data_IF_404153653412
#
_entry.id   IF_404153653412
#
_cell.length_a   1.000
_cell.length_b   1.000
_cell.length_c   1.000
_cell.angle_alpha   90.00
_cell.angle_beta   90.00
_cell.angle_gamma   90.00
#
_symmetry.space_group_name_H-M   'P 1'
#
loop_
_entity.id
_entity.type
_entity.pdbx_description
1 polymer ?
#
# COMPACT_ATOMS: atom_id res chain seq x y z
N UNK A 1 18.69 11.38 5.69
CA UNK A 1 17.12 11.10 5.85
C UNK A 1 16.90 10.49 4.54
N UNK A 2 16.52 9.13 4.10
CA UNK A 2 16.98 8.70 2.75
C UNK A 2 15.24 7.99 2.46
N UNK A 3 14.66 8.80 1.58
CA UNK A 3 13.19 8.30 0.92
C UNK A 3 14.00 7.74 -0.49
N UNK A 4 13.78 6.37 0.06
CA UNK A 4 14.56 5.58 -1.37
C UNK A 4 13.43 6.04 -2.74
N UNK A 5 13.12 6.89 -3.73
CA UNK A 5 13.04 6.60 -4.69
C UNK A 5 12.19 5.70 -5.73
N UNK A 6 10.73 6.06 -5.13
CA UNK A 6 9.74 5.91 -6.13
C UNK A 6 9.80 6.62 -7.70
N UNK A 7 10.66 5.20 -8.30
CA UNK A 7 11.15 4.97 -9.75
C UNK A 7 12.55 4.15 -9.90
N UNK A 8 12.08 3.19 -10.98
CA UNK A 8 10.92 2.79 -11.96
C UNK A 8 11.29 1.21 -11.97
N UNK A 9 10.45 0.31 -12.10
CA UNK A 9 10.21 -0.88 -12.55
C UNK A 9 11.68 -1.58 -11.88
N UNK A 10 11.66 -2.24 -10.56
CA UNK A 10 10.51 -3.80 -10.74
C UNK A 10 9.44 -3.84 -9.38
N UNK A 11 8.42 -3.44 -10.06
CA UNK A 11 6.86 -3.57 -9.13
C UNK A 11 7.22 -3.34 -7.42
N UNK A 12 7.02 -2.17 -7.47
CA UNK A 12 6.82 -1.36 -6.05
C UNK A 12 6.37 -2.40 -5.21
N UNK A 13 7.53 -2.24 -3.90
CA UNK A 13 7.12 -3.25 -2.46
C UNK A 13 7.31 -2.96 -1.73
N UNK A 14 6.36 -2.82 -0.73
CA UNK A 14 6.39 -2.04 0.74
C UNK A 14 6.56 -3.42 2.08
N UNK A 15 6.93 -3.24 3.30
CA UNK A 15 6.62 -4.08 4.63
C UNK A 15 5.44 -4.03 5.09
N UNK A 16 4.61 -5.17 5.68
CA UNK A 16 3.49 -4.99 6.58
C UNK A 16 4.07 -6.08 7.33
N UNK A 17 3.70 -5.70 8.63
CA UNK A 17 4.23 -6.52 9.79
C UNK A 17 5.15 -7.86 9.86
N UNK A 18 6.62 -6.88 9.21
CA UNK A 18 7.52 -8.05 8.98
C UNK A 18 7.27 -9.03 7.60
N UNK A 19 6.23 -8.91 6.81
CA UNK A 19 6.19 -9.22 5.52
C UNK A 19 6.02 -8.52 4.48
N UNK A 20 6.79 -8.83 3.15
CA UNK A 20 7.03 -8.50 2.13
C UNK A 20 5.87 -8.41 1.15
N UNK A 21 5.03 -7.01 0.86
CA UNK A 21 3.89 -6.56 0.12
C UNK A 21 4.54 -5.96 -1.00
N UNK A 22 4.46 -7.15 -2.38
CA UNK A 22 4.24 -6.48 -3.67
C UNK A 22 3.27 -5.79 -3.98
N UNK A 23 3.56 -4.43 -4.43
CA UNK A 23 2.26 -3.72 -5.06
C UNK A 23 2.10 -3.92 -6.50
N UNK A 24 1.20 -4.41 -7.08
CA UNK A 24 0.88 -4.61 -8.73
C UNK A 24 0.77 -3.02 -9.13
N UNK A 25 -0.83 -2.88 -9.07
CA UNK A 25 -1.59 -1.67 -9.49
C UNK A 25 -1.41 -0.73 -8.72
N UNK A 26 -1.27 0.35 -8.38
CA UNK A 26 -1.53 1.86 -8.03
C UNK A 26 -2.32 3.26 -8.86
N UNK A 27 -3.20 3.42 -8.43
CA UNK A 27 -3.62 4.92 -8.95
C UNK A 27 -3.62 6.16 -7.88
N UNK A 28 -3.20 7.23 -8.16
CA UNK A 28 -2.97 8.48 -7.62
C UNK A 28 -4.52 9.18 -7.15
N UNK A 29 -4.29 9.19 -6.20
CA UNK A 29 -5.72 9.84 -5.82
C UNK A 29 -6.01 11.75 -5.27
N UNK A 30 -6.67 12.21 -5.25
CA UNK A 30 -6.49 13.58 -4.83
C UNK A 30 -6.75 13.54 -3.23
N UNK A 31 -6.58 12.53 -2.13
CA UNK A 31 -6.17 13.09 -0.67
C UNK A 31 -4.90 12.59 -0.47
N UNK A 32 -4.71 13.46 0.27
CA UNK A 32 -2.98 13.56 1.19
C UNK A 32 -3.01 12.95 2.37
N UNK A 33 -2.56 12.08 2.65
CA UNK A 33 -2.02 11.05 4.13
C UNK A 33 -0.67 11.13 4.38
N UNK A 34 0.00 10.92 5.80
CA UNK A 34 1.43 10.60 5.96
C UNK A 34 1.97 10.12 5.18
N UNK A 35 2.80 10.27 4.89
CA UNK A 35 3.91 8.84 4.30
C UNK A 35 4.30 7.76 4.90
N UNK A 36 3.91 6.04 4.28
CA UNK A 36 3.40 5.52 4.89
C UNK A 36 2.59 5.11 5.60
N UNK A 37 1.25 6.14 5.80
CA UNK A 37 -0.04 5.92 6.51
C UNK A 37 -0.89 4.81 5.78
N UNK A 38 -1.25 3.96 6.21
CA UNK A 38 -2.80 3.16 5.73
C UNK A 38 -3.86 3.55 6.12
N UNK A 39 -4.95 4.24 4.98
CA UNK A 39 -6.15 4.49 5.09
C UNK A 39 -6.87 3.55 4.55
N UNK A 40 -8.39 3.47 4.93
CA UNK A 40 -9.12 2.19 3.91
C UNK A 40 -10.36 3.55 3.81
N UNK A 41 -10.47 3.50 2.10
CA UNK A 41 -11.53 4.74 1.96
C UNK A 41 -12.88 4.17 0.93
N UNK A 42 -14.04 3.82 1.24
CA UNK A 42 -14.92 3.04 0.17
C UNK A 42 -14.83 1.49 -0.51
N UNK A 43 -13.59 1.06 0.57
CA UNK A 43 -13.25 -0.18 0.87
C UNK A 43 -11.54 -0.21 -0.17
N UNK A 44 -11.44 0.43 -0.59
CA UNK A 44 -9.81 1.22 -0.78
C UNK A 44 -9.04 0.86 -0.29
N UNK A 45 -8.12 0.45 -0.55
CA UNK A 45 -6.60 0.90 0.22
C UNK A 45 -5.70 1.56 -0.28
N UNK A 46 -5.73 2.86 0.22
CA UNK A 46 -4.92 4.20 0.60
C UNK A 46 -3.92 3.41 1.52
N UNK A 47 -2.59 4.73 0.24
CA UNK A 47 -1.61 4.41 0.98
C UNK A 47 -0.77 6.09 1.10
N UNK A 48 -1.09 6.25 1.97
CA UNK A 48 -0.18 7.91 2.10
C UNK A 48 1.27 7.97 1.39
N UNK A 49 1.17 8.92 0.84
CA UNK A 49 2.89 9.46 -0.08
C UNK A 49 3.35 10.83 0.55
N UNK A 50 4.33 11.34 0.33
CA UNK A 50 4.68 12.73 0.76
C UNK A 50 3.79 13.86 0.02
N UNK A 51 3.38 13.55 -1.41
CA UNK A 51 2.42 14.67 -1.82
C UNK A 51 0.97 14.03 -2.10
N UNK A 52 0.86 13.19 -2.54
CA UNK A 52 -0.75 12.41 -2.65
C UNK A 52 -0.58 11.38 -2.33
N UNK A 53 -2.02 10.47 -1.75
CA UNK A 53 -2.46 9.19 -1.29
C UNK A 53 -2.37 8.36 -2.88
N UNK A 54 -2.04 7.01 -2.42
CA UNK A 54 -1.91 6.12 -3.33
C UNK A 54 -2.73 4.72 -3.06
N UNK A 55 -4.12 4.94 -4.27
CA UNK A 55 -4.69 3.69 -3.86
C UNK A 55 -4.11 2.16 -4.80
N UNK A 56 -3.74 1.16 -3.84
CA UNK A 56 -3.76 0.17 -4.36
C UNK A 56 -4.91 -0.38 -5.04
N UNK A 57 -4.78 -1.20 -6.30
CA UNK A 57 -6.14 -2.23 -6.55
C UNK A 57 -5.03 -3.23 -6.55
N UNK A 58 -4.23 -4.23 -6.93
CA UNK A 58 -3.68 -5.15 -6.45
C UNK A 58 -2.49 -5.49 -5.61
N UNK A 59 -2.20 -6.27 -4.94
CA UNK A 59 -1.00 -6.78 -4.37
C UNK A 59 -1.18 -8.27 -4.21
N UNK A 60 0.38 -8.36 -3.98
CA UNK A 60 1.18 -10.08 -3.98
C UNK A 60 1.38 -9.77 -2.24
N UNK A 61 1.04 -10.62 -1.59
CA UNK A 61 1.66 -10.56 -0.03
C UNK A 61 3.14 -12.28 -0.32
N UNK A 62 3.66 -11.93 0.83
CA UNK A 62 5.19 -12.84 0.93
C UNK A 62 4.83 -14.05 0.77
N UNK A 63 4.64 -14.95 -0.36
CA UNK A 63 3.99 -16.29 -0.10
C UNK A 63 3.13 -16.94 -1.11
N UNK A 64 2.02 -15.57 -0.99
CA UNK A 64 0.40 -15.55 -1.61
C UNK A 64 0.37 -15.34 -2.97
N UNK A 65 -0.44 -15.77 -3.92
CA UNK A 65 -0.96 -15.35 -5.02
C UNK A 65 -1.30 -13.58 -4.91
N UNK A 66 -1.20 -13.44 -6.26
CA UNK A 66 -1.49 -11.67 -6.44
C UNK A 66 -2.97 -12.03 -6.31
N UNK A 67 -3.99 -10.49 -5.50
CA UNK A 67 -5.27 -10.85 -4.97
C UNK A 67 -5.40 -8.94 -4.69
N UNK A 68 -6.97 -8.80 -4.89
CA UNK A 68 -7.16 -7.39 -5.20
C UNK A 68 -6.92 -6.54 -3.77
N UNK A 69 -6.37 -5.62 -3.25
CA UNK A 69 -6.31 -5.02 -1.99
C UNK A 69 -7.40 -5.04 -1.31
N UNK A 70 -9.05 -4.74 -1.63
CA UNK A 70 -9.65 -5.30 -0.29
C UNK A 70 -10.13 -6.13 0.44
N UNK A 71 -9.13 -7.71 -1.01
CA UNK A 71 -9.22 -8.73 -0.18
C UNK A 71 -8.59 -8.74 0.72
N UNK A 72 -7.53 -8.36 0.12
CA UNK A 72 -6.12 -8.61 1.13
C UNK A 72 -6.45 -7.35 2.58
N UNK A 73 -7.34 -6.71 2.86
CA UNK A 73 -7.27 -5.67 3.78
C UNK A 73 -8.36 -6.68 4.80
N UNK A 74 -9.27 -7.54 4.09
CA UNK A 74 -10.32 -8.31 4.71
C UNK A 74 -9.38 -8.96 5.64
N UNK A 75 -8.13 -10.01 4.86
CA UNK A 75 -7.62 -10.99 5.48
C UNK A 75 -6.33 -10.68 6.22
N UNK A 76 -5.89 -9.37 6.53
CA UNK A 76 -5.05 -8.71 6.48
C UNK A 76 -4.97 -8.08 8.21
N UNK A 77 -6.63 -7.59 8.38
CA UNK A 77 -7.24 -6.90 9.63
C UNK A 77 -6.75 -5.57 10.06
N UNK A 78 -6.54 -4.80 9.27
CA UNK A 78 -6.16 -3.95 8.66
C UNK A 78 -6.86 -2.74 9.91
N UNK A 79 -5.80 -2.48 11.24
CA UNK A 79 -6.59 -1.12 11.69
C UNK A 79 -6.23 0.47 11.52
N UNK A 80 -6.92 1.13 12.00
CA UNK A 80 -6.77 2.52 11.83
C UNK A 80 -5.47 2.97 12.37
N UNK A 81 -4.24 3.91 11.59
CA UNK A 81 -3.54 3.90 12.22
C UNK A 81 -2.29 2.84 11.71
N UNK A 82 -1.99 1.63 10.97
CA UNK A 82 -1.84 1.37 10.57
C UNK A 82 -0.53 1.69 9.43
N UNK A 83 0.68 1.38 9.59
CA UNK A 83 2.14 2.18 8.82
C UNK A 83 2.47 1.65 8.10
N UNK A 84 3.23 1.64 6.68
CA UNK A 84 4.07 0.83 5.82
C UNK A 84 5.33 1.02 5.95
N UNK A 85 6.64 -0.02 6.78
CA UNK A 85 7.40 0.06 6.86
C UNK A 85 8.83 -0.54 6.17
#
# INVERSE_FOLDING_TARGET
QKIRAFTSTPGAWTRFRSETLKIDTVTSTNTSYEPGSIHILEKKLLVGTGSTALSIGFLTPAGKSRMDAPAWINGARITDGEYFG
#
